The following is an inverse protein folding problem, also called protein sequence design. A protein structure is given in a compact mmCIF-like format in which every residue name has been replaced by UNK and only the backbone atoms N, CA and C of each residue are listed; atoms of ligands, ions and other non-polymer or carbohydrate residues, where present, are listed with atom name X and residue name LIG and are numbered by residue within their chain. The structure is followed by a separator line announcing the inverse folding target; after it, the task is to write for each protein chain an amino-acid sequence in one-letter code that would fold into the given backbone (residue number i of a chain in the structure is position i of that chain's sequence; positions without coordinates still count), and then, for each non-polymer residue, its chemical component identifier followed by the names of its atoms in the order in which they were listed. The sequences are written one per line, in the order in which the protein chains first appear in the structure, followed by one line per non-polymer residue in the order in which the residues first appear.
data_IF_922524119009
#
_entry.id   IF_922524119009
#
_cell.length_a   1.000
_cell.length_b   1.000
_cell.length_c   1.000
_cell.angle_alpha   90.00
_cell.angle_beta   90.00
_cell.angle_gamma   90.00
#
_symmetry.space_group_name_H-M   'P 1'
#
loop_
_entity.id
_entity.type
_entity.pdbx_description
1 polymer ?
#
# COMPACT_ATOMS: atom_id res chain seq x y z
N UNK A 1 2.65 6.57 -9.58
CA UNK A 1 1.80 5.63 -8.86
C UNK A 1 2.61 5.23 -8.58
N UNK A 2 2.75 4.36 -7.17
CA UNK A 2 3.61 3.79 -6.71
C UNK A 2 2.84 1.76 -7.09
N UNK A 3 3.91 0.92 -7.26
CA UNK A 3 3.89 -0.47 -7.37
C UNK A 3 4.56 -0.76 -6.65
N UNK A 4 3.92 -2.74 -6.66
CA UNK A 4 4.44 -3.33 -6.06
C UNK A 4 4.54 -4.96 -6.54
N UNK A 5 5.43 -5.89 -6.28
CA UNK A 5 5.47 -6.98 -6.61
C UNK A 5 4.48 -7.94 -6.34
N UNK A 6 3.15 -7.60 -6.68
CA UNK A 6 2.09 -8.88 -5.94
C UNK A 6 2.21 -10.30 -6.60
N UNK A 7 2.10 -11.12 -5.46
CA UNK A 7 2.07 -12.61 -5.61
C UNK A 7 0.68 -13.00 -5.70
N UNK A 8 -0.13 -13.45 -6.90
CA UNK A 8 -0.91 -14.04 -7.02
C UNK A 8 -1.29 -15.50 -6.69
N UNK A 9 -2.18 -16.43 -6.31
CA UNK A 9 -2.70 -17.41 -5.72
C UNK A 9 -1.97 -18.85 -6.49
N UNK A 10 -1.81 -18.87 -7.76
CA UNK A 10 -0.84 -19.14 -8.80
C UNK A 10 0.26 -19.36 -8.97
N UNK A 11 0.97 -18.48 -7.70
CA UNK A 11 2.78 -18.51 -8.00
C UNK A 11 2.82 -17.27 -8.79
N UNK A 12 2.55 -17.07 -9.90
CA UNK A 12 2.47 -15.95 -10.95
C UNK A 12 2.94 -14.25 -9.61
N UNK A 13 4.14 -13.55 -10.19
CA UNK A 13 4.34 -12.71 -9.41
C UNK A 13 3.76 -11.01 -10.76
N UNK A 14 2.92 -10.36 -10.46
CA UNK A 14 2.66 -9.35 -11.24
C UNK A 14 2.70 -8.34 -10.66
N UNK A 15 2.97 -7.11 -11.48
CA UNK A 15 3.26 -5.80 -10.73
C UNK A 15 2.06 -5.19 -10.66
N UNK A 16 1.62 -4.56 -9.67
CA UNK A 16 0.22 -4.00 -9.19
C UNK A 16 0.73 -2.53 -8.44
N UNK A 17 -0.94 -1.74 -9.04
CA UNK A 17 -0.34 -0.48 -8.14
C UNK A 17 -1.31 -0.92 -6.96
N UNK A 18 -0.72 0.21 -6.19
CA UNK A 18 -1.57 0.09 -4.47
C UNK A 18 -2.90 0.51 -4.73
N UNK A 19 -3.17 2.07 -5.80
CA UNK A 19 -4.18 2.06 -6.23
C UNK A 19 -5.37 0.54 -7.03
N UNK A 20 -4.67 0.02 -7.51
CA UNK A 20 -5.45 -1.05 -8.09
C UNK A 20 -5.97 -2.00 -7.11
N UNK A 21 -4.79 -2.30 -6.34
CA UNK A 21 -4.87 -3.25 -4.95
C UNK A 21 -5.93 -2.88 -3.88
N UNK A 22 -6.37 -1.67 -3.78
CA UNK A 22 -7.23 -0.87 -2.73
C UNK A 22 -8.23 -1.33 -3.12
N UNK A 23 -8.35 -0.76 -4.27
CA UNK A 23 -10.08 -1.18 -4.94
C UNK A 23 -10.53 -2.42 -5.38
N UNK A 24 -9.43 -2.82 -5.80
CA UNK A 24 -9.97 -4.30 -5.86
C UNK A 24 -10.16 -5.41 -4.56
N UNK A 25 -9.40 -5.17 -3.68
CA UNK A 25 -9.23 -6.15 -2.46
C UNK A 25 -10.25 -5.67 -1.19
N UNK A 26 -10.09 -4.04 -1.28
CA UNK A 26 -10.61 -3.41 -0.34
C UNK A 26 -12.14 -2.59 -0.50
N UNK A 27 -12.47 -2.71 -2.30
CA UNK A 27 -13.41 -2.12 -2.28
C UNK A 27 -13.13 -0.28 -2.32
N UNK A 28 -12.37 0.13 -2.19
CA UNK A 28 -11.55 1.18 -1.66
C UNK A 28 -11.17 2.16 -2.78
N UNK A 29 -12.07 3.10 -3.25
CA UNK A 29 -11.27 4.19 -4.11
C UNK A 29 -10.91 4.95 -3.79
N UNK A 30 -9.38 5.13 -3.53
CA UNK A 30 -8.17 6.21 -2.84
C UNK A 30 -8.90 7.70 -3.81
N UNK A 31 -8.92 8.68 -3.34
CA UNK A 31 -9.68 10.26 -3.64
C UNK A 31 -8.43 11.16 -3.92
N UNK A 32 -6.75 10.93 -3.25
CA UNK A 32 -6.15 11.63 -3.75
C UNK A 32 -5.04 10.78 -4.51
N UNK A 33 -4.47 11.23 -5.33
CA UNK A 33 -2.83 11.12 -5.65
C UNK A 33 -1.56 11.69 -4.58
N UNK A 34 -1.76 10.98 -3.51
CA UNK A 34 -0.60 11.12 -2.86
C UNK A 34 0.28 10.72 -2.51
N UNK A 35 1.22 10.52 -2.00
CA UNK A 35 2.55 9.59 -1.93
C UNK A 35 2.25 8.12 -0.73
N UNK A 36 2.28 7.29 -1.08
CA UNK A 36 2.40 6.28 -0.22
C UNK A 36 3.32 6.50 0.77
N UNK A 37 3.38 5.84 2.23
CA UNK A 37 4.25 5.16 2.97
C UNK A 37 4.89 3.89 3.10
N UNK A 38 6.19 3.95 3.40
CA UNK A 38 6.39 2.39 3.29
C UNK A 38 7.27 2.17 4.27
N UNK A 39 6.80 0.93 4.87
CA UNK A 39 6.62 0.77 6.41
C UNK A 39 6.73 -0.83 6.66
N UNK A 40 7.41 -1.10 7.56
CA UNK A 40 8.10 -2.51 8.26
C UNK A 40 9.55 -2.39 7.62
N UNK A 41 9.91 -3.53 6.99
CA UNK A 41 11.27 -4.15 6.31
C UNK A 41 11.61 -3.17 5.28
N UNK A 42 12.61 -2.37 4.91
CA UNK A 42 12.49 -1.83 3.96
C UNK A 42 12.93 -2.34 2.80
N UNK A 43 13.47 -3.54 2.36
CA UNK A 43 13.52 -4.40 1.47
C UNK A 43 11.97 -5.34 1.29
N UNK A 44 10.66 -4.85 2.12
CA UNK A 44 9.79 -5.46 1.80
C UNK A 44 8.83 -4.20 1.12
N UNK A 45 7.96 -4.77 0.12
CA UNK A 45 7.45 -3.87 -0.87
C UNK A 45 6.24 -3.63 -0.48
N UNK A 46 6.28 -3.08 1.62
CA UNK A 46 4.69 -2.64 1.78
C UNK A 46 4.74 -0.70 1.99
N UNK A 47 3.58 -0.72 1.32
CA UNK A 47 2.95 0.40 0.96
C UNK A 47 1.39 0.90 1.39
N UNK A 48 1.32 1.63 2.28
CA UNK A 48 0.22 2.29 2.43
C UNK A 48 -0.26 3.95 1.86
N UNK A 49 -1.22 3.86 1.52
CA UNK A 49 -1.72 5.40 1.07
C UNK A 49 -2.15 5.98 2.85
N UNK A 50 -1.75 7.17 2.17
CA UNK A 50 -1.83 8.38 3.51
C UNK A 50 -3.59 8.44 3.88
N UNK A 51 -4.56 7.63 3.10
CA UNK A 51 -6.18 8.08 3.15
C UNK A 51 -6.14 6.71 3.99
N UNK A 52 -5.38 6.00 4.37
CA UNK A 52 -5.15 4.55 5.17
C UNK A 52 -4.69 4.85 6.70
N UNK A 53 -3.91 5.83 6.54
CA UNK A 53 -3.32 6.42 7.88
C UNK A 53 -3.58 7.12 9.00
N UNK A 54 -3.56 6.47 10.45
CA UNK A 54 -3.63 7.50 11.70
C UNK A 54 -2.44 7.44 11.87
N UNK A 55 -1.58 8.44 12.68
CA UNK A 55 -0.36 8.61 13.71
C UNK A 55 -1.10 8.37 14.69
N UNK A 56 0.21 7.27 15.39
CA UNK A 56 0.06 6.64 16.30
C UNK A 56 0.04 7.55 17.73
N UNK A 57 -0.55 7.90 18.96
CA UNK A 57 -0.66 8.77 19.86
C UNK A 57 0.73 8.20 20.58
N UNK A 58 1.14 8.76 21.22
CA UNK A 58 2.28 9.05 22.63
C UNK A 58 3.32 8.44 22.32
N UNK A 59 3.82 8.86 20.49
CA UNK A 59 5.57 8.79 20.38
C UNK A 59 6.18 9.34 21.42
N UNK A 60 7.24 9.00 21.48
CA UNK A 60 8.23 9.72 22.49
C UNK A 60 9.00 9.89 21.71
N UNK A 61 9.46 11.55 21.61
CA UNK A 61 10.86 12.11 21.23
C UNK A 61 11.79 11.41 21.41
#
# INVERSE_FOLDING_TARGET
MQSFPLQLENGQTVECTVTKYFLDKYKMKLRYPLPCLQVGQEHKHTYLPLEVCNIVVGQRC
#
